data_IF_331146751956
#
_entry.id   IF_331146751956
#
_cell.length_a   1.000
_cell.length_b   1.000
_cell.length_c   1.000
_cell.angle_alpha   90.00
_cell.angle_beta   90.00
_cell.angle_gamma   90.00
#
_symmetry.space_group_name_H-M   'P 1'
#
loop_
_entity.id
_entity.type
_entity.pdbx_description
1 polymer ?
#
# COMPACT_ATOMS: atom_id res chain seq x y z
N UNK A 1 15.10 61.90 42.10
CA UNK A 1 14.92 61.47 41.48
C UNK A 1 14.89 59.70 41.12
N UNK A 2 14.08 58.81 40.92
CA UNK A 2 13.23 57.99 40.71
C UNK A 2 13.25 57.23 39.23
N UNK A 3 14.18 55.98 39.44
CA UNK A 3 13.97 55.02 38.32
C UNK A 3 13.23 54.06 38.42
N UNK A 4 12.27 54.28 36.90
CA UNK A 4 11.37 52.93 37.42
C UNK A 4 11.62 51.93 35.80
N UNK A 5 11.93 50.94 36.45
CA UNK A 5 12.20 49.86 35.37
C UNK A 5 10.80 49.31 35.47
N UNK A 6 10.40 49.21 34.30
CA UNK A 6 8.99 48.52 33.93
C UNK A 6 9.23 47.15 33.46
N UNK A 7 9.24 46.12 34.19
CA UNK A 7 9.61 45.23 33.77
C UNK A 7 8.32 45.07 32.74
N UNK A 8 8.59 44.25 31.96
CA UNK A 8 7.98 44.18 30.52
C UNK A 8 7.39 42.32 31.17
N UNK A 9 5.94 41.91 31.36
CA UNK A 9 5.87 40.81 31.62
C UNK A 9 5.74 40.30 30.33
N UNK A 10 6.43 38.63 29.81
CA UNK A 10 6.64 38.07 28.62
C UNK A 10 5.12 37.63 28.13
N UNK A 11 4.55 37.98 27.17
CA UNK A 11 3.12 37.31 26.25
C UNK A 11 3.21 35.86 25.96
N UNK A 12 2.60 35.33 26.45
CA UNK A 12 2.55 33.49 26.40
C UNK A 12 2.13 33.79 25.14
N UNK A 13 2.97 33.46 24.49
CA UNK A 13 3.53 32.38 23.10
C UNK A 13 2.39 31.85 22.64
N UNK A 14 1.24 31.41 21.63
CA UNK A 14 0.61 30.63 21.04
C UNK A 14 1.30 29.52 21.36
N UNK A 15 1.01 28.25 21.49
CA UNK A 15 1.24 26.88 22.06
C UNK A 15 1.72 26.45 20.60
N UNK A 16 2.47 25.45 20.15
CA UNK A 16 2.43 25.02 18.63
C UNK A 16 1.55 24.26 18.65
N UNK A 17 0.73 24.25 17.78
CA UNK A 17 -0.12 23.15 16.48
C UNK A 17 0.17 21.83 17.23
N UNK A 18 0.25 21.37 18.28
CA UNK A 18 0.40 19.32 18.35
C UNK A 18 -0.79 18.69 17.53
N UNK A 19 -1.58 19.05 16.94
CA UNK A 19 -2.88 18.62 16.15
C UNK A 19 -1.89 18.21 15.11
N UNK A 20 -1.65 19.52 14.40
CA UNK A 20 -1.19 19.66 13.02
C UNK A 20 -0.25 18.57 12.62
N UNK A 21 0.92 18.59 13.34
CA UNK A 21 2.35 17.77 14.18
C UNK A 21 1.61 16.84 14.21
N UNK A 22 0.87 16.00 14.50
CA UNK A 22 -0.10 14.78 14.88
C UNK A 22 -0.28 13.69 12.98
N UNK A 23 -1.15 14.95 12.60
CA UNK A 23 -1.59 14.48 11.57
C UNK A 23 -0.68 14.34 10.71
N UNK A 24 -0.41 15.52 10.88
CA UNK A 24 1.58 15.23 9.34
C UNK A 24 2.18 13.79 9.85
N UNK A 25 2.42 13.83 11.25
CA UNK A 25 3.17 12.15 11.28
C UNK A 25 2.35 11.14 11.26
N UNK A 26 0.97 11.17 11.22
CA UNK A 26 -0.09 9.87 10.95
C UNK A 26 0.18 9.74 9.54
N UNK A 27 0.72 10.93 8.55
CA UNK A 27 0.43 11.33 7.18
C UNK A 27 1.63 10.59 6.62
N UNK A 28 2.97 10.85 7.18
CA UNK A 28 4.15 11.01 6.93
C UNK A 28 4.31 9.18 7.07
N UNK A 29 3.68 8.96 8.27
CA UNK A 29 4.12 7.05 8.50
C UNK A 29 3.30 5.87 7.17
N UNK A 30 1.78 7.00 6.50
CA UNK A 30 0.82 6.32 5.87
C UNK A 30 1.92 6.08 4.38
N UNK A 31 2.37 7.21 4.20
CA UNK A 31 2.94 6.95 3.36
C UNK A 31 4.64 6.32 3.38
N UNK A 32 5.25 6.20 4.14
CA UNK A 32 5.96 5.34 4.84
C UNK A 32 5.95 3.78 4.57
N UNK A 33 4.81 3.42 5.44
CA UNK A 33 4.27 1.84 5.11
C UNK A 33 4.07 1.69 3.90
N UNK A 34 3.54 2.53 2.97
CA UNK A 34 2.87 2.24 1.63
C UNK A 34 4.27 2.21 0.62
N UNK A 35 5.72 2.76 0.87
CA UNK A 35 6.56 2.64 0.33
C UNK A 35 7.22 1.78 0.44
N UNK A 36 7.48 1.30 1.51
CA UNK A 36 8.27 0.09 2.45
C UNK A 36 7.02 -1.40 1.74
N UNK A 37 6.07 -1.59 1.30
CA UNK A 37 5.06 -2.27 1.12
C UNK A 37 5.40 -2.42 -0.89
N UNK A 38 5.84 -0.96 -1.54
CA UNK A 38 5.71 -1.46 -2.88
C UNK A 38 7.03 -1.46 -3.17
N UNK A 39 8.37 -0.98 -2.25
CA UNK A 39 9.72 -1.89 -2.83
C UNK A 39 9.76 -3.26 -1.87
N UNK A 40 9.16 -3.58 -1.21
CA UNK A 40 8.79 -5.55 -1.08
C UNK A 40 8.53 -5.92 -2.39
N UNK A 41 7.17 -5.56 -2.52
CA UNK A 41 6.91 -6.15 -3.84
C UNK A 41 7.46 -5.87 -5.47
N UNK A 42 8.55 -4.74 -5.52
CA UNK A 42 9.30 -5.10 -6.77
C UNK A 42 9.96 -5.48 -6.70
N UNK A 43 11.19 -5.88 -5.18
CA UNK A 43 12.04 -6.90 -5.34
C UNK A 43 11.26 -8.45 -5.65
N UNK A 44 10.03 -8.97 -5.70
CA UNK A 44 9.70 -9.81 -6.37
C UNK A 44 9.51 -10.09 -7.49
N UNK A 45 10.06 -10.63 -8.14
CA UNK A 45 9.79 -10.69 -9.98
C UNK A 45 8.66 -11.79 -10.11
N UNK A 46 8.70 -12.78 -9.88
CA UNK A 46 7.32 -13.66 -9.84
C UNK A 46 6.44 -12.45 -9.77
N UNK A 47 6.06 -11.74 -8.80
CA UNK A 47 5.49 -11.12 -8.67
C UNK A 47 5.09 -10.36 -9.96
N UNK A 48 5.70 -9.39 -9.85
CA UNK A 48 5.72 -8.09 -11.00
C UNK A 48 5.51 -8.52 -12.54
N UNK A 49 5.98 -9.66 -12.76
CA UNK A 49 5.77 -10.01 -14.03
C UNK A 49 4.76 -10.88 -14.12
N UNK A 50 4.07 -11.37 -13.28
CA UNK A 50 2.93 -11.94 -13.10
C UNK A 50 1.83 -11.58 -13.00
N UNK A 51 1.75 -10.54 -12.24
CA UNK A 51 0.39 -9.20 -12.13
C UNK A 51 0.43 -8.79 -13.00
N UNK A 52 -1.04 -9.06 -14.11
CA UNK A 52 -1.82 -7.85 -15.29
C UNK A 52 -2.78 -6.71 -14.05
N UNK A 53 -2.75 -5.23 -14.50
CA UNK A 53 -3.69 -4.36 -14.34
C UNK A 53 -3.48 -4.35 -12.69
N UNK A 54 -1.80 -4.64 -12.44
CA UNK A 54 -1.69 -4.19 -10.81
C UNK A 54 -2.02 -2.48 -10.73
N UNK A 55 -2.44 -2.29 -9.51
CA UNK A 55 -3.00 -0.86 -9.59
C UNK A 55 -3.42 -0.58 -7.82
N UNK A 56 -2.55 0.78 -7.37
CA UNK A 56 -3.59 1.32 -5.58
C UNK A 56 -3.65 2.47 -6.09
N UNK A 57 -4.54 2.24 -4.81
CA UNK A 57 -5.21 3.88 -4.36
C UNK A 57 -5.36 3.91 -2.91
N UNK A 58 -5.21 5.03 -2.63
CA UNK A 58 -5.93 5.57 -1.24
C UNK A 58 -7.60 5.24 -0.91
N UNK A 59 -8.24 4.59 0.05
CA UNK A 59 -9.39 4.94 0.14
C UNK A 59 -9.79 5.37 1.16
N UNK A 60 -11.11 5.82 1.02
CA UNK A 60 -11.53 7.07 2.02
C UNK A 60 -11.70 6.84 4.24
N UNK A 61 -11.21 5.41 3.98
CA UNK A 61 -10.91 5.11 5.34
C UNK A 61 -9.40 5.46 5.87
N UNK A 62 -8.56 5.96 4.87
CA UNK A 62 -7.32 6.02 4.94
C UNK A 62 -6.55 4.80 4.72
N UNK A 63 -6.85 3.04 4.73
CA UNK A 63 -6.40 2.38 4.28
C UNK A 63 -5.82 2.52 2.29
N UNK A 64 -4.91 1.48 2.25
CA UNK A 64 -4.06 1.38 1.22
C UNK A 64 -4.98 -0.04 0.11
N UNK A 65 -5.63 0.57 -0.50
CA UNK A 65 -5.98 -0.80 -1.96
C UNK A 65 -4.72 -1.18 -2.45
N UNK A 66 -4.24 -2.43 -2.84
CA UNK A 66 -3.75 -3.10 -3.56
C UNK A 66 -4.50 -3.90 -4.55
N UNK A 67 -4.24 -4.02 -5.89
CA UNK A 67 -5.41 -4.94 -6.88
C UNK A 67 -4.36 -5.20 -7.65
N UNK A 68 -4.23 -6.69 -8.05
CA UNK A 68 -4.13 -6.94 -9.88
C UNK A 68 -4.87 -8.64 -9.66
N UNK A 69 -4.70 -8.50 -11.20
CA UNK A 69 -4.87 -9.65 -12.46
C UNK A 69 -4.35 -10.61 -12.32
N UNK A 70 -4.10 -12.34 -12.13
CA UNK A 70 -3.95 -13.00 -12.18
C UNK A 70 -3.07 -13.33 -11.56
N UNK A 71 -1.99 -14.02 -11.71
CA UNK A 71 -0.75 -13.91 -10.57
C UNK A 71 -1.34 -14.68 -9.32
N UNK A 72 -0.26 -14.23 -8.35
CA UNK A 72 -0.52 -15.01 -7.02
C UNK A 72 -1.78 -14.73 -6.37
N UNK A 73 -2.17 -15.76 -5.31
CA UNK A 73 -3.36 -15.12 -4.39
C UNK A 73 -2.80 -14.05 -3.53
N UNK A 74 -4.05 -13.46 -3.16
CA UNK A 74 -3.51 -12.36 -1.73
C UNK A 74 -3.00 -12.97 -0.52
N UNK A 75 -3.23 -14.08 -0.09
CA UNK A 75 -2.92 -14.54 1.12
C UNK A 75 -1.70 -14.72 0.90
N UNK A 76 -0.96 -15.18 -0.18
CA UNK A 76 0.29 -15.47 -0.76
C UNK A 76 1.18 -14.12 -0.77
N UNK A 77 0.49 -13.31 -1.08
CA UNK A 77 1.41 -11.72 -1.33
C UNK A 77 1.43 -11.05 0.79
N UNK A 78 0.26 -11.36 0.96
CA UNK A 78 0.14 -11.31 2.27
C UNK A 78 0.85 -12.11 3.48
N UNK A 79 1.56 -13.13 3.01
CA UNK A 79 2.43 -13.87 3.54
C UNK A 79 3.79 -13.35 3.22
N UNK A 80 4.22 -13.03 1.42
CA UNK A 80 5.24 -12.58 1.50
C UNK A 80 5.78 -11.21 2.27
N UNK A 81 4.59 -10.38 2.31
CA UNK A 81 4.65 -8.91 2.50
C UNK A 81 5.00 -8.96 4.24
N UNK A 82 4.83 -9.76 5.01
CA UNK A 82 5.43 -10.13 6.64
C UNK A 82 6.76 -10.78 6.71
N UNK A 83 6.87 -11.49 5.66
CA UNK A 83 8.54 -11.57 5.63
C UNK A 83 9.17 -10.70 4.96
N UNK A 84 9.08 -9.87 4.03
CA UNK A 84 10.53 -9.27 3.40
C UNK A 84 9.73 -7.71 3.65
N UNK A 85 9.02 -7.34 4.38
CA UNK A 85 8.60 -5.37 4.81
C UNK A 85 9.46 -5.42 6.62
N UNK A 86 11.04 -5.56 6.71
CA UNK A 86 11.72 -5.25 7.77
C UNK A 86 11.98 -3.78 7.72
N UNK A 87 12.53 -3.19 9.24
CA UNK A 87 13.11 -2.32 9.55
C UNK A 87 14.51 -2.87 9.80
N UNK A 88 15.54 -2.19 9.54
CA UNK A 88 16.84 -2.87 9.73
C UNK A 88 17.27 -2.94 11.44
N UNK A 89 16.44 -1.35 11.66
CA UNK A 89 16.55 -0.72 13.35
C UNK A 89 15.59 -1.34 14.31
N UNK A 90 14.68 -2.40 13.76
CA UNK A 90 13.55 -2.85 14.33
C UNK A 90 13.48 -4.06 13.93
N UNK A 91 14.08 -4.69 15.32
CA UNK A 91 14.06 -6.35 15.54
C UNK A 91 11.78 -7.00 15.38
N UNK A 92 11.17 -6.34 15.47
CA UNK A 92 9.79 -6.27 15.92
C UNK A 92 9.27 -6.67 14.40
N UNK A 93 7.99 -7.94 14.50
CA UNK A 93 7.30 -7.67 13.48
C UNK A 93 6.39 -6.26 12.91
N UNK A 94 7.07 -5.82 11.66
CA UNK A 94 6.07 -4.67 11.25
C UNK A 94 5.02 -4.82 10.26
N UNK A 95 4.19 -6.09 10.18
CA UNK A 95 3.41 -6.28 8.87
C UNK A 95 2.37 -7.18 10.20
N UNK A 96 1.46 -6.89 10.44
CA UNK A 96 0.93 -7.75 11.31
C UNK A 96 -0.82 -8.34 10.23
N UNK A 97 -1.39 -9.72 10.25
CA UNK A 97 -2.15 -10.26 9.31
C UNK A 97 -3.84 -9.12 10.20
N UNK A 98 -4.42 -8.95 9.80
CA UNK A 98 -5.42 -8.18 10.40
C UNK A 98 -6.90 -8.90 9.68
N UNK A 99 -7.15 -10.08 9.18
CA UNK A 99 -7.80 -11.13 9.58
C UNK A 99 -7.12 -12.38 8.52
N UNK A 100 -8.22 -13.86 8.29
CA UNK A 100 -7.74 -14.78 7.24
C UNK A 100 -7.82 -14.49 5.81
N UNK A 101 -6.68 -14.34 5.12
CA UNK A 101 -6.41 -14.33 3.76
C UNK A 101 -7.06 -15.36 3.45
N UNK A 102 -7.36 -15.06 1.70
CA UNK A 102 -8.46 -15.91 0.71
C UNK A 102 -7.46 -16.26 -0.45
N UNK A 103 -7.69 -16.23 -1.72
CA UNK A 103 -7.15 -16.67 -2.87
C UNK A 103 -7.59 -15.80 -3.40
N UNK A 104 -8.77 -14.43 -3.05
CA UNK A 104 -8.74 -13.16 -3.80
C UNK A 104 -8.97 -11.99 -2.87
N UNK A 105 -8.87 -12.25 -1.47
CA UNK A 105 -8.37 -11.36 -0.60
C UNK A 105 -7.85 -11.32 0.49
N UNK A 106 -7.02 -10.31 0.93
CA UNK A 106 -6.19 -10.50 2.42
C UNK A 106 -6.35 -9.18 3.22
N UNK A 107 -6.28 -8.85 4.03
CA UNK A 107 -5.99 -7.79 5.21
C UNK A 107 -4.51 -7.84 5.53
N UNK A 108 -3.72 -6.76 6.27
CA UNK A 108 -2.68 -6.70 6.63
C UNK A 108 -2.79 -5.23 6.76
N UNK A 109 -1.94 -4.84 8.13
CA UNK A 109 -1.58 -4.08 8.98
C UNK A 109 0.24 -3.85 9.40
N UNK A 110 0.31 -2.70 8.20
CA UNK A 110 1.98 -2.56 7.96
C UNK A 110 1.94 -0.89 8.72
N UNK A 111 3.19 -1.00 9.95
CA UNK A 111 3.51 -0.40 10.73
C UNK A 111 1.99 0.55 11.21
N UNK A 112 1.19 -0.05 11.68
CA UNK A 112 -0.52 0.19 12.30
C UNK A 112 -1.30 0.88 10.67
N UNK A 113 -1.10 1.04 9.62
CA UNK A 113 -1.74 0.98 8.64
C UNK A 113 -2.40 0.18 7.81
N UNK A 114 -3.49 0.24 7.38
CA UNK A 114 -4.34 -0.94 7.09
C UNK A 114 -4.19 -0.73 5.24
N UNK A 115 -3.69 -2.39 4.93
CA UNK A 115 -3.79 -2.53 3.26
C UNK A 115 -4.43 -3.68 3.01
N UNK A 116 -5.44 -3.38 2.13
CA UNK A 116 -6.21 -3.94 1.38
C UNK A 116 -5.72 -5.01 -0.18
N UNK A 117 -5.24 -5.89 0.56
CA UNK A 117 -4.63 -6.73 -0.75
C UNK A 117 -6.51 -7.25 -1.48
N UNK A 118 -6.57 -7.31 -3.19
CA UNK A 118 -7.08 -8.15 -4.22
C UNK A 118 -6.91 -8.57 -5.41
N UNK A 119 -6.68 -9.56 -5.12
CA UNK A 119 -6.28 -10.63 -6.42
C UNK A 119 -7.93 -10.75 -7.28
N UNK A 120 -7.41 -10.63 -8.49
CA UNK A 120 -8.79 -10.90 -9.29
C UNK A 120 -8.22 -11.62 -10.14
N UNK A 121 -9.03 -12.98 -10.58
CA UNK A 121 -9.15 -14.68 -11.05
C UNK A 121 -7.47 -14.70 -10.99
N UNK A 122 -6.93 -15.15 -9.47
CA UNK A 122 -5.58 -15.50 -8.85
C UNK A 122 -5.25 -16.77 -9.74
N UNK A 123 -4.29 -17.65 -9.88
CA UNK A 123 -4.09 -18.21 -10.57
C UNK A 123 -3.04 -19.20 -9.50
N UNK A 124 -2.17 -18.49 -8.58
CA UNK A 124 -1.30 -19.13 -7.35
C UNK A 124 -0.02 -18.98 -7.87
N UNK A 125 0.84 -18.79 -7.07
CA UNK A 125 2.80 -18.87 -7.17
C UNK A 125 3.28 -19.97 -7.60
N UNK A 126 2.40 -21.36 -7.60
CA UNK A 126 3.34 -22.35 -7.19
C UNK A 126 2.89 -22.42 -9.54
N UNK A 127 1.59 -22.08 -9.40
CA UNK A 127 1.22 -22.40 -10.97
C UNK A 127 1.92 -21.42 -11.77
N UNK A 128 2.12 -20.26 -11.46
CA UNK A 128 2.60 -18.80 -12.33
C UNK A 128 3.99 -19.60 -12.86
N UNK A 129 4.73 -19.96 -11.66
CA UNK A 129 6.23 -20.52 -11.90
C UNK A 129 6.39 -21.89 -12.98
N UNK A 130 5.53 -22.67 -12.51
CA UNK A 130 4.88 -24.22 -13.56
C UNK A 130 4.49 -23.62 -15.04
N UNK A 131 4.95 -22.58 -15.42
CA UNK A 131 4.42 -22.09 -16.57
C UNK A 131 5.32 -20.81 -17.45
N UNK A 132 6.41 -21.14 -17.38
CA UNK A 132 7.18 -20.47 -17.91
C UNK A 132 6.87 -19.73 -20.18
N UNK A 133 6.55 -18.52 -20.32
CA UNK A 133 6.67 -18.06 -21.32
C UNK A 133 5.73 -18.44 -22.68
N UNK A 134 5.00 -19.28 -22.81
CA UNK A 134 4.17 -19.45 -23.92
C UNK A 134 2.98 -18.96 -23.92
N UNK A 135 2.36 -18.91 -22.56
CA UNK A 135 1.18 -18.04 -21.85
C UNK A 135 1.44 -16.82 -22.15
N UNK A 136 2.52 -16.31 -21.96
CA UNK A 136 2.39 -14.47 -22.14
C UNK A 136 3.02 -13.99 -23.11
N UNK A 137 2.57 -14.95 -24.09
CA UNK A 137 3.10 -14.50 -25.55
C UNK A 137 1.59 -14.49 -26.34
N UNK A 138 1.01 -15.46 -25.87
CA UNK A 138 -0.46 -15.82 -26.28
C UNK A 138 -1.38 -14.83 -25.77
N UNK A 139 -0.94 -14.34 -24.63
CA UNK A 139 -1.91 -13.11 -23.71
C UNK A 139 -1.40 -12.09 -24.25
N UNK A 140 -0.24 -11.34 -24.64
CA UNK A 140 0.08 -10.81 -25.59
C UNK A 140 -0.25 -10.35 -26.55
N UNK A 141 -0.67 -11.32 -27.50
CA UNK A 141 -1.55 -11.19 -28.62
C UNK A 141 -2.86 -11.58 -28.56
N UNK A 142 -3.50 -11.56 -27.56
CA UNK A 142 -5.16 -11.66 -27.40
C UNK A 142 -5.37 -10.47 -27.41
N UNK A 143 -5.89 -9.54 -28.21
CA UNK A 143 -6.44 -8.36 -28.09
C UNK A 143 -7.97 -8.35 -28.23
N UNK A 144 -8.78 -10.14 -27.79
CA UNK A 144 -9.85 -9.67 -27.67
C UNK A 144 -10.53 -9.48 -26.27
N UNK A 145 -9.62 -9.78 -25.23
CA UNK A 145 -9.66 -9.21 -23.95
C UNK A 145 -9.25 -7.79 -23.45
N UNK A 146 -10.71 -7.07 -23.89
CA UNK A 146 -10.78 -5.68 -23.29
C UNK A 146 -10.47 -5.49 -21.88
N UNK A 147 -8.90 -4.77 -21.32
CA UNK A 147 -8.61 -4.46 -20.24
C UNK A 147 -9.69 -3.58 -19.82
N UNK A 148 -10.99 -4.19 -19.56
CA UNK A 148 -11.99 -3.51 -19.27
C UNK A 148 -12.09 -2.66 -17.89
N UNK A 149 -10.79 -1.64 -17.48
CA UNK A 149 -10.72 -1.13 -16.00
C UNK A 149 -10.98 -0.05 -16.47
N UNK A 150 -12.63 0.16 -16.43
CA UNK A 150 -13.29 1.93 -16.83
C UNK A 150 -12.64 2.30 -15.12
N UNK A 151 -11.99 3.21 -15.54
CA UNK A 151 -11.55 3.90 -14.61
C UNK A 151 -12.89 4.48 -14.05
N UNK A 152 -12.92 4.72 -12.40
CA UNK A 152 -14.12 5.39 -11.95
C UNK A 152 -13.94 7.30 -12.44
N UNK A 153 -12.78 7.10 -12.44
CA UNK A 153 -12.08 8.86 -12.89
C UNK A 153 -12.80 9.38 -14.54
N UNK A 154 -12.49 7.69 -14.90
CA UNK A 154 -13.36 7.94 -16.46
C UNK A 154 -14.78 8.34 -16.88
N UNK A 155 -15.29 7.92 -15.23
CA UNK A 155 -17.11 8.14 -15.40
C UNK A 155 -17.63 9.75 -15.11
N UNK A 156 -16.61 10.56 -14.53
CA UNK A 156 -16.45 11.52 -13.74
C UNK A 156 -15.98 12.62 -14.58
N UNK A 157 -15.46 12.11 -15.89
CA UNK A 157 -14.90 13.27 -16.74
C UNK A 157 -15.46 13.17 -18.07
N UNK A 158 -16.66 12.56 -18.27
CA UNK A 158 -17.64 12.36 -18.57
C UNK A 158 -16.80 11.56 -20.69
N UNK A 159 -16.86 10.58 -20.27
CA UNK A 159 -16.54 9.37 -21.92
C UNK A 159 -17.89 9.58 -22.81
#
# INVERSE_FOLDING_TARGET
MKRKHALRRPKDGPFPDSADDDLSLTSARRYEAFGRVMAALATEADFIESCRDLTWWRGADHSWHIEWRDGPYASEVALLLAQQVRDPDYDGPLVTEAGPGSSGSAVLDVMGVRFELRAIDPIGRATVRERPGFWRLAEALDTTRRTNTRHPWEELLGG
#
